data_IF_352930427411
#
_entry.id   IF_352930427411
#
_cell.length_a   1.000
_cell.length_b   1.000
_cell.length_c   1.000
_cell.angle_alpha   90.00
_cell.angle_beta   90.00
_cell.angle_gamma   90.00
#
_symmetry.space_group_name_H-M   'P 1'
#
loop_
_entity.id
_entity.type
_entity.pdbx_description
1 polymer ?
#
# COMPACT_ATOMS: atom_id res chain seq x y z
N UNK A 1 15.60 30.98 -19.12
CA UNK A 1 16.30 31.58 -19.06
C UNK A 1 16.28 32.14 -17.78
N UNK A 2 15.84 32.47 -16.77
CA UNK A 2 16.09 33.05 -15.37
C UNK A 2 15.89 32.34 -14.46
N UNK A 3 16.68 32.19 -13.26
CA UNK A 3 17.50 32.83 -12.63
C UNK A 3 16.54 33.73 -11.49
N UNK A 4 16.06 33.27 -10.91
CA UNK A 4 15.38 33.29 -9.05
C UNK A 4 16.29 33.18 -8.04
N UNK A 5 15.94 34.44 -7.70
CA UNK A 5 17.06 35.13 -6.29
C UNK A 5 17.03 34.62 -4.91
N UNK A 6 18.13 33.78 -4.70
CA UNK A 6 18.23 34.40 -2.79
C UNK A 6 17.50 35.58 -2.58
N UNK A 7 16.36 35.05 -1.43
CA UNK A 7 16.18 36.31 -0.74
C UNK A 7 16.76 35.97 0.79
N UNK A 8 17.84 37.03 1.54
CA UNK A 8 17.75 37.22 2.56
C UNK A 8 16.43 37.70 3.15
N UNK A 9 16.45 37.52 4.37
CA UNK A 9 15.17 38.16 5.35
C UNK A 9 16.31 38.42 6.41
N UNK A 10 16.39 39.75 6.71
CA UNK A 10 16.85 40.25 7.46
C UNK A 10 15.87 40.08 9.04
N UNK A 11 16.94 40.22 9.89
CA UNK A 11 16.92 40.48 11.30
C UNK A 11 16.91 42.47 11.55
N UNK A 12 16.17 42.65 12.15
CA UNK A 12 16.23 42.85 13.73
C UNK A 12 14.76 43.42 14.61
N UNK A 13 15.02 43.93 15.74
CA UNK A 13 15.78 43.53 17.14
C UNK A 13 15.26 42.81 18.43
N UNK A 14 15.78 42.32 18.91
CA UNK A 14 15.23 42.50 20.60
C UNK A 14 15.05 43.31 21.17
N UNK A 15 14.04 44.18 21.94
CA UNK A 15 14.44 44.38 23.37
C UNK A 15 12.83 44.43 23.52
N UNK A 16 12.89 44.73 25.07
CA UNK A 16 11.74 44.55 25.94
C UNK A 16 10.52 44.04 26.68
N UNK A 17 10.89 42.84 27.87
CA UNK A 17 10.54 43.66 28.91
C UNK A 17 9.05 43.04 29.44
N UNK A 18 8.77 42.21 30.41
CA UNK A 18 7.71 42.43 31.42
C UNK A 18 6.30 41.64 30.72
N UNK A 19 6.37 40.63 31.68
CA UNK A 19 5.43 40.20 32.96
C UNK A 19 4.60 39.52 32.53
N UNK A 20 3.60 38.35 33.60
CA UNK A 20 2.30 38.40 33.92
C UNK A 20 1.84 37.00 33.02
N UNK A 21 1.72 36.17 33.34
CA UNK A 21 0.23 35.80 33.95
C UNK A 21 -0.69 34.79 32.69
N UNK A 22 -0.73 33.73 32.81
CA UNK A 22 -1.60 32.31 33.14
C UNK A 22 -2.42 32.22 31.49
N UNK A 23 -2.02 31.23 31.10
CA UNK A 23 -3.25 30.23 30.28
C UNK A 23 -3.37 30.64 29.12
N UNK A 24 -2.88 29.76 27.93
CA UNK A 24 -3.07 29.28 26.41
C UNK A 24 -2.64 28.18 26.78
N UNK A 25 -3.17 27.05 26.63
CA UNK A 25 -3.73 26.07 25.90
C UNK A 25 -3.81 25.99 24.63
N UNK A 26 -2.63 26.25 23.53
CA UNK A 26 -2.54 26.13 22.39
C UNK A 26 -1.22 25.43 22.06
N UNK A 27 -1.59 24.35 21.07
CA UNK A 27 -0.84 24.09 20.30
C UNK A 27 0.82 23.83 20.36
N UNK A 28 1.14 22.95 20.76
CA UNK A 28 2.67 22.66 20.67
C UNK A 28 2.41 21.85 19.61
N UNK A 29 3.40 22.72 18.68
CA UNK A 29 3.50 21.84 17.52
C UNK A 29 4.79 20.66 17.62
N UNK A 30 4.24 19.74 17.75
CA UNK A 30 4.79 18.49 17.85
C UNK A 30 5.92 18.53 16.78
N UNK A 31 7.17 19.04 17.23
CA UNK A 31 8.57 18.41 16.22
C UNK A 31 8.28 17.33 16.15
N UNK A 32 8.66 16.48 15.01
CA UNK A 32 8.90 15.21 14.95
C UNK A 32 9.67 14.29 16.11
N UNK A 33 9.43 14.08 16.77
CA UNK A 33 10.39 13.95 18.07
C UNK A 33 11.55 12.80 17.42
N UNK A 34 12.79 13.18 17.35
CA UNK A 34 14.04 12.92 16.69
C UNK A 34 14.08 11.53 17.66
N UNK A 35 13.74 10.08 16.83
CA UNK A 35 14.21 8.86 17.20
C UNK A 35 15.66 8.86 17.39
N UNK A 36 15.92 8.27 18.57
CA UNK A 36 17.32 8.85 19.44
C UNK A 36 18.04 6.83 19.13
N UNK A 37 16.84 6.36 18.88
CA UNK A 37 17.08 4.89 19.09
C UNK A 37 18.46 4.39 17.80
N UNK A 38 19.19 3.62 17.78
CA UNK A 38 20.05 3.09 17.14
C UNK A 38 19.42 2.56 15.95
N UNK A 39 19.87 3.29 14.39
CA UNK A 39 18.99 2.70 13.32
C UNK A 39 19.86 1.38 12.77
N UNK A 40 18.80 0.50 12.81
CA UNK A 40 19.69 -0.74 12.06
C UNK A 40 18.59 -1.16 10.87
N UNK A 41 18.95 -2.20 10.23
CA UNK A 41 17.82 -2.78 9.20
C UNK A 41 17.65 -4.29 9.01
N UNK A 42 18.64 -4.96 9.71
CA UNK A 42 18.43 -6.48 10.03
C UNK A 42 17.79 -6.64 11.54
N UNK A 43 17.19 -7.29 11.60
CA UNK A 43 16.71 -7.27 13.17
C UNK A 43 17.76 -8.90 13.21
N UNK A 44 17.29 -9.66 12.34
CA UNK A 44 18.21 -10.97 12.28
C UNK A 44 19.68 -10.64 13.12
N UNK A 45 20.96 -9.60 11.88
CA UNK A 45 21.67 -9.41 12.37
C UNK A 45 22.14 -8.97 13.82
N UNK A 46 20.91 -7.96 14.43
CA UNK A 46 20.90 -7.99 16.21
C UNK A 46 21.09 -8.96 16.98
N UNK A 47 19.91 -9.77 16.68
CA UNK A 47 19.96 -10.72 17.23
C UNK A 47 20.73 -12.12 17.32
N UNK A 48 21.88 -12.22 16.03
CA UNK A 48 22.89 -12.99 16.19
C UNK A 48 23.76 -12.05 16.57
N UNK A 49 24.11 -10.87 16.48
CA UNK A 49 25.30 -10.63 17.66
C UNK A 49 24.89 -10.46 19.38
N UNK A 50 23.66 -9.82 19.50
CA UNK A 50 23.36 -10.23 20.84
C UNK A 50 23.15 -11.46 21.42
N UNK A 51 22.93 -12.88 20.74
CA UNK A 51 23.55 -13.84 21.06
C UNK A 51 25.14 -14.04 21.39
N UNK A 52 26.05 -13.89 20.33
CA UNK A 52 27.33 -13.67 20.51
C UNK A 52 27.55 -13.18 21.91
N UNK A 53 27.26 -12.01 22.47
CA UNK A 53 26.96 -11.05 23.62
C UNK A 53 26.67 -11.53 24.64
N UNK A 54 25.76 -12.48 24.71
CA UNK A 54 25.68 -13.42 25.85
C UNK A 54 25.92 -14.20 26.48
N UNK A 55 26.89 -14.18 25.54
CA UNK A 55 28.59 -14.93 26.62
C UNK A 55 29.70 -14.57 27.12
N UNK A 56 29.39 -13.47 27.44
CA UNK A 56 30.07 -12.13 28.61
C UNK A 56 28.93 -12.04 29.89
N UNK A 57 28.03 -11.56 29.56
CA UNK A 57 26.53 -11.83 30.95
C UNK A 57 27.04 -13.84 31.16
N UNK A 58 26.74 -14.25 30.94
CA UNK A 58 27.54 -16.02 31.19
C UNK A 58 28.46 -15.73 31.98
N UNK A 59 29.78 -15.24 31.53
CA UNK A 59 30.87 -14.93 32.34
C UNK A 59 30.77 -14.49 33.43
N UNK A 60 29.69 -13.27 33.71
CA UNK A 60 29.37 -12.45 35.41
C UNK A 60 29.04 -13.62 36.52
N UNK A 61 28.60 -14.21 35.88
CA UNK A 61 28.05 -15.81 36.51
C UNK A 61 29.09 -16.12 37.51
N UNK A 62 30.13 -16.20 36.90
CA UNK A 62 31.40 -16.78 37.69
C UNK A 62 31.31 -16.36 38.88
N UNK A 63 31.79 -14.94 39.16
CA UNK A 63 31.82 -14.72 40.05
C UNK A 63 30.78 -14.33 41.47
N UNK A 64 29.03 -15.21 40.88
CA UNK A 64 27.99 -15.46 41.73
C UNK A 64 28.31 -16.54 42.14
N UNK A 65 27.50 -16.61 44.17
CA UNK A 65 27.62 -18.03 44.72
C UNK A 65 26.38 -18.68 43.81
N UNK A 66 26.53 -20.09 43.99
CA UNK A 66 25.67 -21.06 42.83
C UNK A 66 23.62 -20.98 43.71
N UNK A 67 23.67 -20.47 44.78
CA UNK A 67 22.40 -20.32 45.04
C UNK A 67 21.16 -19.27 44.40
N UNK A 68 22.16 -18.07 43.83
CA UNK A 68 21.83 -17.42 43.49
C UNK A 68 21.93 -17.27 41.77
N UNK A 69 22.90 -17.74 41.24
CA UNK A 69 23.77 -17.72 40.18
C UNK A 69 22.65 -17.70 38.93
N UNK A 70 22.04 -18.71 38.87
CA UNK A 70 20.94 -19.33 37.76
C UNK A 70 19.97 -18.06 37.50
N UNK A 71 19.06 -17.60 38.72
CA UNK A 71 18.06 -16.54 38.28
C UNK A 71 18.97 -15.14 38.07
N UNK A 72 20.05 -15.02 39.08
CA UNK A 72 20.74 -13.63 38.85
C UNK A 72 21.49 -13.55 37.45
N UNK A 73 21.14 -14.33 36.68
CA UNK A 73 22.39 -14.74 35.06
C UNK A 73 21.21 -14.33 34.50
N UNK A 74 19.60 -15.47 34.42
CA UNK A 74 18.30 -15.21 34.10
C UNK A 74 17.85 -13.91 33.56
N UNK A 75 17.89 -13.25 34.63
CA UNK A 75 17.55 -11.80 34.93
C UNK A 75 18.75 -10.93 33.84
N UNK A 76 19.53 -10.78 34.11
CA UNK A 76 20.84 -10.26 33.82
C UNK A 76 20.51 -10.14 32.28
N UNK A 77 20.49 -11.59 31.61
CA UNK A 77 20.31 -11.34 30.07
C UNK A 77 19.21 -10.77 29.83
N UNK A 78 18.05 -11.26 30.34
CA UNK A 78 17.04 -10.72 29.76
C UNK A 78 16.63 -8.74 30.34
N UNK A 79 17.02 -8.33 31.18
CA UNK A 79 17.80 -6.84 31.16
C UNK A 79 18.59 -6.14 30.10
N UNK A 80 19.41 -7.55 29.94
CA UNK A 80 20.81 -6.93 29.07
C UNK A 80 20.16 -6.86 27.35
N UNK A 81 19.52 -7.81 27.28
CA UNK A 81 18.27 -8.00 25.59
C UNK A 81 16.78 -7.28 24.98
N UNK A 82 16.45 -6.82 26.86
CA UNK A 82 15.49 -6.02 26.43
C UNK A 82 16.09 -4.53 26.74
N UNK A 83 16.97 -4.03 27.47
CA UNK A 83 17.54 -2.30 27.13
C UNK A 83 18.31 -2.78 26.12
N UNK A 84 18.63 -3.40 25.13
CA UNK A 84 19.38 -3.10 24.06
C UNK A 84 18.44 -3.09 23.01
N UNK A 85 17.20 -4.20 22.72
CA UNK A 85 15.90 -4.17 21.91
C UNK A 85 15.05 -2.81 21.96
N UNK A 86 15.13 -2.34 22.98
CA UNK A 86 14.06 -0.78 23.45
C UNK A 86 15.13 0.47 22.82
N UNK A 87 16.58 0.31 22.75
CA UNK A 87 17.38 1.39 22.46
C UNK A 87 18.07 1.52 20.65
N UNK A 88 17.41 0.36 19.72
CA UNK A 88 17.08 0.18 18.65
C UNK A 88 15.77 0.46 17.72
N UNK A 89 16.18 0.67 16.63
CA UNK A 89 14.98 0.66 15.49
C UNK A 89 14.99 -0.48 14.33
N UNK A 90 14.59 -1.02 14.23
CA UNK A 90 14.28 -1.64 12.60
C UNK A 90 13.90 -1.03 11.68
N UNK A 91 14.57 -0.20 10.75
CA UNK A 91 13.76 0.69 9.55
C UNK A 91 12.78 1.65 10.17
N UNK A 92 12.66 2.61 11.41
CA UNK A 92 12.10 2.72 12.04
C UNK A 92 10.84 2.96 12.55
N UNK A 93 10.73 1.44 12.83
CA UNK A 93 10.00 0.38 13.65
C UNK A 93 10.47 -0.13 14.79
N UNK A 94 9.57 0.02 16.16
CA UNK A 94 10.16 -0.33 17.05
C UNK A 94 10.63 -2.42 16.99
N UNK A 95 11.30 -2.52 17.98
CA UNK A 95 11.74 -3.82 17.87
C UNK A 95 10.73 -4.85 17.47
N UNK A 96 9.52 -4.48 18.52
CA UNK A 96 8.64 -6.07 18.75
C UNK A 96 7.54 -5.91 17.42
N UNK A 97 7.76 -4.09 16.87
CA UNK A 97 6.73 -4.38 15.32
C UNK A 97 7.51 -4.72 14.38
N UNK A 98 8.74 -4.62 14.67
CA UNK A 98 9.94 -5.24 13.16
C UNK A 98 9.52 -6.50 13.00
N UNK A 99 9.00 -6.95 11.53
CA UNK A 99 9.16 -8.34 11.21
C UNK A 99 10.42 -8.77 10.86
N UNK A 100 10.75 -9.59 11.52
CA UNK A 100 11.66 -10.96 11.15
C UNK A 100 11.23 -10.93 9.64
N UNK A 101 11.93 -10.93 8.66
CA UNK A 101 12.14 -11.36 7.32
C UNK A 101 12.58 -12.29 7.05
N UNK A 102 12.32 -13.26 8.26
CA UNK A 102 12.58 -14.89 7.74
C UNK A 102 11.20 -15.63 8.06
N UNK A 103 10.86 -15.56 6.31
CA UNK A 103 9.80 -16.65 5.57
C UNK A 103 10.03 -17.52 6.39
N UNK A 104 9.04 -18.67 6.91
CA UNK A 104 9.38 -20.08 6.62
C UNK A 104 8.93 -20.93 5.59
N UNK A 105 9.67 -22.34 5.57
CA UNK A 105 9.61 -22.81 4.02
C UNK A 105 8.41 -23.01 4.18
N UNK A 106 7.56 -23.24 4.96
CA UNK A 106 6.14 -23.14 4.81
C UNK A 106 5.23 -21.90 3.95
N UNK A 107 5.63 -21.03 4.53
CA UNK A 107 5.10 -19.50 3.92
C UNK A 107 5.36 -19.62 2.70
N UNK A 108 6.45 -20.04 1.90
CA UNK A 108 7.38 -19.95 0.60
C UNK A 108 6.23 -20.99 -0.07
N UNK A 109 6.15 -21.89 0.53
CA UNK A 109 5.30 -23.02 -0.29
C UNK A 109 4.14 -22.93 -0.13
N UNK A 110 3.31 -22.47 0.61
CA UNK A 110 1.65 -21.36 0.51
C UNK A 110 1.84 -20.36 -0.81
N UNK A 111 3.07 -19.84 -0.86
CA UNK A 111 2.71 -18.67 -1.57
C UNK A 111 2.90 -19.21 -3.46
N UNK A 112 3.94 -20.25 -3.39
CA UNK A 112 4.22 -21.06 -4.75
C UNK A 112 2.90 -22.04 -5.37
N UNK A 113 2.54 -22.57 -4.11
CA UNK A 113 0.77 -23.35 -4.62
C UNK A 113 -0.11 -22.28 -5.29
N UNK A 114 -0.38 -20.99 -4.56
CA UNK A 114 -1.35 -20.41 -5.05
C UNK A 114 -0.18 -19.59 -6.45
N UNK A 115 0.49 -19.43 -6.31
CA UNK A 115 1.24 -19.19 -7.65
C UNK A 115 1.00 -19.43 -8.91
N UNK A 116 1.51 -20.76 -8.40
CA UNK A 116 1.49 -21.92 -9.66
C UNK A 116 -0.68 -21.94 -10.19
N UNK A 117 -1.40 -21.79 -9.05
CA UNK A 117 -2.89 -21.58 -9.40
C UNK A 117 -3.18 -20.54 -10.47
N UNK A 118 -2.18 -19.47 -10.18
CA UNK A 118 -2.72 -18.56 -10.79
C UNK A 118 -2.22 -18.26 -12.19
N UNK A 119 -0.79 -19.17 -12.18
CA UNK A 119 -0.53 -19.00 -13.53
C UNK A 119 -1.20 -19.99 -14.64
N UNK A 120 -2.00 -21.33 -13.73
CA UNK A 120 -2.71 -21.98 -14.45
C UNK A 120 -3.97 -21.25 -15.32
N UNK A 121 -4.61 -20.97 -14.13
CA UNK A 121 -5.81 -20.00 -14.50
C UNK A 121 -5.69 -18.84 -15.65
N UNK A 122 -4.66 -18.36 -15.45
CA UNK A 122 -4.21 -16.87 -16.01
C UNK A 122 -3.72 -17.23 -17.87
N UNK A 123 -3.08 -18.76 -18.05
CA UNK A 123 -2.67 -19.36 -19.04
C UNK A 123 -3.91 -19.70 -19.74
N UNK A 124 -4.66 -20.94 -18.90
CA UNK A 124 -6.21 -21.21 -19.54
C UNK A 124 -7.07 -19.69 -20.13
N UNK A 125 -6.86 -19.09 -19.52
CA UNK A 125 -8.07 -17.69 -19.71
C UNK A 125 -6.90 -16.87 -20.95
N UNK A 126 -5.75 -17.06 -21.24
CA UNK A 126 -5.35 -16.39 -22.35
C UNK A 126 -5.68 -17.59 -23.39
N UNK A 127 -5.62 -18.46 -22.91
CA UNK A 127 -5.53 -20.02 -24.22
C UNK A 127 -6.52 -19.93 -25.19
N UNK A 128 -7.92 -19.58 -24.05
CA UNK A 128 -9.73 -20.03 -24.30
C UNK A 128 -10.67 -19.00 -24.29
N UNK A 129 -10.09 -17.56 -24.01
CA UNK A 129 -10.86 -16.26 -23.89
C UNK A 129 -11.34 -16.06 -24.70
N UNK A 130 -9.91 -15.75 -25.78
CA UNK A 130 -10.15 -14.82 -26.58
C UNK A 130 -11.14 -15.50 -27.57
N UNK A 131 -11.07 -17.12 -27.87
CA UNK A 131 -12.26 -17.59 -29.12
C UNK A 131 -13.39 -17.84 -28.33
N UNK A 132 -13.69 -18.19 -26.98
CA UNK A 132 -14.88 -17.50 -26.14
C UNK A 132 -15.72 -16.31 -26.62
N UNK A 133 -14.94 -15.16 -26.92
CA UNK A 133 -15.38 -13.78 -26.88
C UNK A 133 -15.34 -13.72 -28.84
N UNK A 134 -14.82 -14.34 -29.12
CA UNK A 134 -14.46 -14.02 -30.82
C UNK A 134 -16.26 -14.46 -31.46
N UNK A 135 -16.17 -15.72 -30.47
CA UNK A 135 -17.62 -16.81 -31.07
C UNK A 135 -18.56 -15.74 -30.77
N UNK A 136 -18.95 -15.34 -29.59
CA UNK A 136 -20.06 -14.36 -29.44
C UNK A 136 -19.85 -12.97 -30.01
N UNK A 137 -19.00 -12.51 -30.89
CA UNK A 137 -19.04 -10.92 -31.64
C UNK A 137 -19.29 -11.47 -32.92
N UNK A 138 -18.83 -12.46 -33.29
CA UNK A 138 -19.24 -13.24 -34.45
C UNK A 138 -20.88 -13.24 -34.59
N UNK A 139 -21.31 -14.06 -33.54
CA UNK A 139 -22.58 -14.28 -33.38
C UNK A 139 -23.52 -12.84 -33.36
N UNK A 140 -23.06 -12.10 -32.65
CA UNK A 140 -23.75 -10.93 -32.91
C UNK A 140 -23.65 -9.70 -33.66
N UNK A 141 -22.42 -9.74 -34.48
CA UNK A 141 -22.25 -8.85 -35.55
C UNK A 141 -22.91 -9.70 -36.94
N UNK A 142 -23.13 -10.72 -36.96
CA UNK A 142 -24.29 -11.72 -38.19
C UNK A 142 -25.48 -11.13 -37.68
N UNK A 143 -26.06 -11.64 -35.85
CA UNK A 143 -27.51 -10.91 -36.23
C UNK A 143 -27.88 -9.54 -36.26
N UNK A 144 -27.00 -8.35 -35.77
CA UNK A 144 -26.89 -7.26 -36.20
C UNK A 144 -27.39 -6.78 -37.21
N UNK A 145 -26.72 -7.64 -38.33
CA UNK A 145 -26.32 -7.61 -39.88
C UNK A 145 -27.77 -7.82 -40.55
N UNK A 146 -28.27 -9.34 -39.53
CA UNK A 146 -29.35 -9.85 -40.20
C UNK A 146 -30.82 -8.97 -39.94
N UNK A 147 -30.59 -8.85 -38.66
CA UNK A 147 -32.02 -7.77 -38.28
C UNK A 147 -31.90 -6.24 -39.06
N UNK A 148 -30.36 -5.52 -40.04
CA UNK A 148 -30.55 -4.71 -40.06
C UNK A 148 -31.17 -5.03 -41.59
N UNK A 149 -30.90 -6.15 -42.52
CA UNK A 149 -31.39 -6.79 -43.65
C UNK A 149 -33.44 -6.47 -43.07
N UNK A 150 -33.72 -7.32 -42.03
CA UNK A 150 -35.15 -7.17 -42.32
C UNK A 150 -35.72 -6.01 -41.94
N UNK A 151 -35.01 -4.85 -41.77
CA UNK A 151 -35.64 -3.62 -41.96
C UNK A 151 -35.77 -2.84 -43.02
N UNK A 152 -35.01 -3.45 -44.42
CA UNK A 152 -35.76 -3.64 -46.10
C UNK A 152 -36.66 -4.66 -46.15
N UNK A 153 -37.94 -4.20 -46.82
CA UNK A 153 -38.08 -2.40 -47.02
C UNK A 153 -38.70 -1.37 -46.36
N UNK A 154 -37.65 -0.20 -46.59
CA UNK A 154 -38.39 0.61 -45.99
C UNK A 154 -39.73 0.97 -46.11
N UNK A 155 -41.00 0.91 -45.95
CA UNK A 155 -42.09 1.64 -46.39
C UNK A 155 -42.21 2.50 -45.38
N UNK A 156 -42.04 3.96 -46.86
CA UNK A 156 -42.24 5.01 -46.31
C UNK A 156 -43.78 5.30 -47.17
N UNK A 157 -44.31 6.33 -46.00
CA UNK A 157 -45.84 6.99 -46.07
C UNK A 157 -45.86 7.30 -47.45
N UNK A 158 -47.20 7.34 -48.00
CA UNK A 158 -47.23 7.58 -49.69
C UNK A 158 -47.70 9.05 -49.40
N UNK A 159 -46.65 10.16 -50.13
CA UNK A 159 -47.43 11.44 -50.07
C UNK A 159 -49.35 11.66 -50.20
N UNK A 160 -49.39 12.80 -49.09
CA UNK A 160 -50.80 12.60 -49.11
C UNK A 160 -51.48 13.22 -50.20
N UNK A 161 -52.18 12.70 -50.79
CA UNK A 161 -53.24 13.26 -52.04
C UNK A 161 -54.00 14.16 -51.85
N UNK A 162 -54.31 15.49 -51.88
CA UNK A 162 -55.12 16.17 -51.89
C UNK A 162 -56.33 15.63 -52.76
N UNK A 163 -57.51 15.48 -51.69
CA UNK A 163 -58.86 15.30 -52.22
C UNK A 163 -59.17 16.11 -53.42
N UNK A 164 -59.57 15.73 -54.72
CA UNK A 164 -60.39 16.72 -55.99
C UNK A 164 -61.29 17.02 -55.88
N UNK A 165 -61.71 18.46 -55.69
CA UNK A 165 -63.26 18.78 -55.27
C UNK A 165 -64.34 18.13 -56.89
N UNK A 166 -65.02 17.38 -56.57
CA UNK A 166 -65.55 16.73 -57.35
C UNK A 166 -66.88 17.28 -58.57
N UNK A 167 -67.04 19.44 -58.10
CA UNK A 167 -67.21 20.28 -58.56
C UNK A 167 -66.94 20.60 -59.76
N UNK A 168 -65.62 20.64 -59.70
CA UNK A 168 -64.63 21.19 -60.91
C UNK A 168 -64.83 19.87 -62.10
N UNK A 169 -65.21 18.70 -62.04
CA UNK A 169 -65.30 17.27 -62.69
C UNK A 169 -66.39 17.76 -63.80
N UNK A 170 -67.53 19.06 -63.70
CA UNK A 170 -68.70 18.99 -64.40
C UNK A 170 -68.52 19.99 -65.21
N UNK A 171 -67.25 20.84 -65.63
CA UNK A 171 -67.31 21.90 -66.48
C UNK A 171 -66.77 21.53 -67.52
N UNK A 172 -66.53 20.67 -68.28
CA UNK A 172 -66.44 20.26 -69.84
C UNK A 172 -66.77 19.20 -70.35
#
# INVERSE_FOLDING_TARGET
>A
MAGSSELVVLDPPWDKELATGTESQALVSATPREDFRVRCTSKRAVTEMLQLCGRFVQKLGDALPEEIREPALRDAQWTFESAVQENISINGQAWQEASDNCFMDSDIKVLEDQFDEIIVDIATKRKQYPRKILECVIKTIKAKQEILKQYHPVVHPLDLKYDTDPVLACIN
#
